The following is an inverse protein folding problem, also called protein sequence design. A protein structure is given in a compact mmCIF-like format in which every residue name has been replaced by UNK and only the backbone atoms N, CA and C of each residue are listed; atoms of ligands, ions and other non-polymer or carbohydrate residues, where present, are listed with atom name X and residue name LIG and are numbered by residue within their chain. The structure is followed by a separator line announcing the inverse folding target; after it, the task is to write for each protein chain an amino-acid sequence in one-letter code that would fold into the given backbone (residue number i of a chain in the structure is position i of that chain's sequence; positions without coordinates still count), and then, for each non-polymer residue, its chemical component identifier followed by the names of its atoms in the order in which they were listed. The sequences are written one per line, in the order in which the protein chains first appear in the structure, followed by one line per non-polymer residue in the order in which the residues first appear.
data_IF_109870864316
#
_entry.id   IF_109870864316
#
_cell.length_a   1.000
_cell.length_b   1.000
_cell.length_c   1.000
_cell.angle_alpha   90.00
_cell.angle_beta   90.00
_cell.angle_gamma   90.00
#
_symmetry.space_group_name_H-M   'P 1'
#
loop_
_entity.id
_entity.type
_entity.pdbx_description
1 polymer ?
#
# COMPACT_ATOMS: atom_id res chain seq x y z
N UNK A 1 -6.75 23.69 -10.15
CA UNK A 1 -5.74 22.90 -10.77
C UNK A 1 -5.46 21.87 -9.77
N UNK A 2 -4.91 20.77 -9.54
CA UNK A 2 -4.52 19.81 -9.04
C UNK A 2 -3.35 20.04 -8.67
N UNK A 3 -2.42 20.99 -7.58
CA UNK A 3 -1.00 21.05 -7.08
C UNK A 3 -0.30 19.65 -8.20
N UNK A 4 0.38 19.09 -8.55
CA UNK A 4 1.02 18.05 -9.19
C UNK A 4 2.58 17.75 -7.91
N UNK A 5 1.52 17.31 -7.10
CA UNK A 5 2.59 16.71 -5.97
C UNK A 5 2.73 15.02 -6.39
N UNK A 6 4.29 15.04 -7.30
CA UNK A 6 4.57 13.89 -7.81
C UNK A 6 6.23 13.16 -6.53
N UNK A 7 6.15 12.19 -6.31
CA UNK A 7 7.17 11.33 -5.50
C UNK A 7 8.46 11.83 -6.07
N UNK A 8 9.47 12.43 -5.23
CA UNK A 8 10.94 12.32 -6.29
C UNK A 8 11.43 10.90 -6.77
N UNK A 9 11.88 11.06 -7.67
CA UNK A 9 12.58 10.05 -8.68
C UNK A 9 13.93 9.34 -8.16
N UNK A 10 14.02 7.88 -9.06
CA UNK A 10 15.44 6.79 -8.48
C UNK A 10 15.77 6.59 -7.25
N UNK A 11 14.17 6.22 -6.51
CA UNK A 11 14.35 5.25 -5.02
C UNK A 11 14.85 6.54 -3.91
N UNK A 12 14.54 8.21 -4.31
CA UNK A 12 14.95 8.89 -3.42
C UNK A 12 13.62 8.99 -2.28
N UNK A 13 12.73 8.65 -2.61
CA UNK A 13 11.72 8.50 -1.34
C UNK A 13 12.34 7.29 -0.18
N UNK A 14 12.58 6.58 -0.29
CA UNK A 14 12.92 5.25 0.23
C UNK A 14 14.35 5.84 1.08
N UNK A 15 15.29 6.42 0.49
CA UNK A 15 16.49 6.90 1.09
C UNK A 15 16.04 7.90 2.13
N UNK A 16 15.04 8.85 1.81
CA UNK A 16 14.80 9.92 2.72
C UNK A 16 13.99 9.91 4.07
N UNK A 17 13.16 8.57 3.77
CA UNK A 17 11.79 8.46 4.65
C UNK A 17 12.36 7.32 5.67
N UNK A 18 13.42 7.23 6.43
CA UNK A 18 14.02 6.46 7.34
C UNK A 18 12.03 5.86 8.55
N UNK A 19 11.69 7.36 9.05
CA UNK A 19 10.44 7.45 9.53
C UNK A 19 9.49 6.65 8.80
N UNK A 20 9.11 6.40 7.66
CA UNK A 20 8.44 5.20 7.06
C UNK A 20 8.60 4.03 7.13
N UNK A 21 10.12 3.57 6.68
CA UNK A 21 10.30 2.01 7.15
C UNK A 21 10.01 1.88 8.29
N UNK A 22 10.94 2.65 9.45
CA UNK A 22 10.28 2.56 11.09
C UNK A 22 9.08 2.11 11.32
N UNK A 23 7.44 2.93 10.72
CA UNK A 23 6.55 2.85 11.13
C UNK A 23 6.36 1.60 10.24
N UNK A 24 6.42 1.15 9.11
CA UNK A 24 6.43 -0.32 8.84
C UNK A 24 6.41 -1.59 9.05
N UNK A 25 8.16 -0.86 9.54
CA UNK A 25 8.73 -2.41 10.11
C UNK A 25 8.20 -2.55 11.89
N UNK A 26 7.24 -1.42 12.17
CA UNK A 26 6.60 -1.93 13.46
C UNK A 26 5.33 -2.37 13.49
N UNK A 27 4.63 -2.29 12.32
CA UNK A 27 3.32 -2.53 11.82
C UNK A 27 3.57 -4.42 11.71
N UNK A 28 4.81 -5.00 11.48
CA UNK A 28 5.04 -6.39 11.16
C UNK A 28 4.08 -7.43 11.92
N UNK A 29 4.36 -7.33 13.23
CA UNK A 29 3.48 -8.11 14.01
C UNK A 29 1.97 -8.20 13.61
N UNK A 30 1.31 -7.35 13.72
CA UNK A 30 0.11 -6.93 13.40
C UNK A 30 -0.52 -7.40 12.18
N UNK A 31 0.45 -7.51 10.96
CA UNK A 31 0.54 -7.92 10.11
C UNK A 31 0.73 -9.77 9.66
N UNK A 32 1.73 -10.22 10.84
CA UNK A 32 1.91 -11.81 11.20
C UNK A 32 0.35 -12.33 11.90
N UNK A 33 -0.08 -11.59 12.62
CA UNK A 33 -0.66 -11.80 13.36
C UNK A 33 -2.30 -12.05 12.40
N UNK A 34 -2.48 -10.77 11.33
CA UNK A 34 -3.95 -10.88 10.58
C UNK A 34 -2.93 -12.19 9.35
N UNK A 35 -1.99 -12.45 9.12
CA UNK A 35 -1.89 -13.74 8.17
C UNK A 35 -2.08 -15.13 8.72
N UNK A 36 -1.63 -15.10 9.84
CA UNK A 36 -2.07 -16.24 11.05
C UNK A 36 -3.61 -16.96 11.20
N UNK A 37 -4.39 -15.88 10.76
CA UNK A 37 -5.83 -16.66 11.14
C UNK A 37 -6.18 -16.45 9.63
N UNK A 38 -5.55 -16.72 8.27
CA UNK A 38 -5.80 -17.02 7.07
C UNK A 38 -6.32 -18.57 6.51
N UNK A 39 -7.39 -18.87 6.56
CA UNK A 39 -6.84 -20.48 5.38
C UNK A 39 -6.39 -20.41 4.56
N UNK A 40 -5.09 -21.35 4.02
CA UNK A 40 -4.55 -21.31 3.21
C UNK A 40 -4.38 -22.64 2.19
N UNK A 41 -5.11 -23.31 2.88
CA UNK A 41 -5.54 -24.82 2.14
C UNK A 41 -6.21 -24.79 1.31
N UNK A 42 -6.03 -25.34 0.24
CA UNK A 42 -6.93 -25.21 -0.84
C UNK A 42 -6.53 -24.13 -1.84
N UNK A 43 -5.95 -23.00 -1.56
CA UNK A 43 -6.01 -22.02 -2.64
C UNK A 43 -4.87 -22.26 -3.62
N UNK A 44 -5.37 -21.84 -4.48
CA UNK A 44 -4.57 -22.14 -6.11
C UNK A 44 -3.36 -21.11 -6.13
N UNK A 45 -3.67 -19.58 -5.61
CA UNK A 45 -2.59 -18.62 -5.63
C UNK A 45 -2.92 -17.72 -4.35
N UNK A 46 -1.85 -16.74 -4.02
CA UNK A 46 -2.24 -15.85 -2.85
C UNK A 46 -1.94 -14.14 -3.71
N UNK A 47 -2.44 -13.62 -3.33
CA UNK A 47 -2.65 -12.47 -3.60
C UNK A 47 -2.52 -11.48 -2.71
N UNK A 48 -1.27 -10.32 -2.71
CA UNK A 48 -0.92 -9.29 -1.81
C UNK A 48 -1.13 -7.98 -2.33
N UNK A 49 -1.57 -6.84 -1.88
CA UNK A 49 -1.60 -5.89 -2.63
C UNK A 49 -1.02 -4.77 -1.20
N UNK A 50 0.40 -3.71 -1.81
CA UNK A 50 0.91 -2.99 -1.32
C UNK A 50 0.38 -1.42 -1.84
N UNK A 51 -0.56 -0.81 -1.36
CA UNK A 51 -1.56 0.39 -1.64
C UNK A 51 -0.78 2.12 -1.24
N UNK A 52 -0.10 2.80 -2.11
CA UNK A 52 0.56 3.70 -2.24
C UNK A 52 1.89 3.34 -2.08
N UNK A 53 2.50 2.59 -2.71
CA UNK A 53 3.54 1.39 -2.18
C UNK A 53 4.89 2.97 -2.94
N UNK A 54 4.76 3.95 -3.26
CA UNK A 54 5.49 4.86 -3.55
C UNK A 54 6.75 4.17 -4.29
N UNK A 55 8.19 4.14 -4.18
CA UNK A 55 9.08 3.52 -5.01
C UNK A 55 9.36 1.94 -4.05
N UNK A 56 8.74 1.75 -3.30
CA UNK A 56 8.26 -0.09 -3.03
C UNK A 56 9.32 -0.11 -2.12
N UNK A 57 10.86 0.80 -1.86
CA UNK A 57 11.89 0.72 -0.76
C UNK A 57 11.76 0.10 0.51
N UNK A 58 10.75 0.86 0.87
CA UNK A 58 10.28 0.80 2.69
C UNK A 58 9.00 -0.52 3.06
N UNK A 59 8.52 -0.76 1.81
CA UNK A 59 7.61 -1.96 2.15
C UNK A 59 8.23 -3.32 2.05
N UNK A 60 9.39 -3.43 1.48
CA UNK A 60 9.93 -4.63 0.65
C UNK A 60 10.63 -5.75 1.89
N UNK A 61 11.09 -5.19 3.17
CA UNK A 61 11.44 -6.55 3.99
C UNK A 61 9.90 -6.89 4.88
N UNK A 62 8.69 -5.55 4.92
CA UNK A 62 7.40 -6.22 5.35
C UNK A 62 6.99 -7.50 4.55
N UNK A 63 6.74 -6.98 3.19
CA UNK A 63 6.60 -7.93 2.11
C UNK A 63 7.29 -9.47 2.04
N UNK A 64 8.58 -9.46 2.57
CA UNK A 64 9.69 -10.69 2.39
C UNK A 64 8.76 -11.85 3.36
N UNK A 65 8.73 -10.62 4.60
CA UNK A 65 8.30 -11.74 6.06
C UNK A 65 7.37 -12.00 5.85
N UNK A 66 5.71 -11.61 5.08
CA UNK A 66 4.57 -12.16 4.47
C UNK A 66 4.99 -13.71 3.43
N UNK A 67 5.85 -13.15 2.89
CA UNK A 67 6.18 -14.50 1.35
C UNK A 67 6.97 -15.60 2.87
N UNK A 68 7.37 -15.54 3.62
CA UNK A 68 7.82 -16.37 4.16
C UNK A 68 7.31 -17.08 5.23
N UNK A 69 5.73 -16.42 5.89
CA UNK A 69 4.83 -16.75 6.61
C UNK A 69 4.04 -17.62 5.91
N UNK A 70 3.65 -17.18 4.43
CA UNK A 70 2.78 -17.95 3.76
C UNK A 70 3.47 -18.98 3.31
N UNK A 71 4.80 -19.32 2.90
CA UNK A 71 5.92 -20.56 2.19
C UNK A 71 5.95 -21.39 4.03
N UNK A 72 5.62 -20.42 4.84
CA UNK A 72 5.70 -21.78 6.52
C UNK A 72 4.63 -22.58 6.39
N UNK A 73 2.99 -22.19 5.75
CA UNK A 73 2.01 -22.80 5.96
C UNK A 73 1.84 -23.47 4.59
N UNK A 74 2.48 -22.77 3.30
CA UNK A 74 1.76 -23.14 2.01
C UNK A 74 3.14 -23.28 1.13
N UNK A 75 3.99 -24.06 0.89
CA UNK A 75 5.12 -23.73 0.81
C UNK A 75 5.46 -23.43 -1.16
N UNK A 76 4.34 -24.38 -1.85
CA UNK A 76 4.58 -24.42 -2.66
C UNK A 76 3.20 -23.18 -4.10
N UNK A 77 2.82 -22.56 -2.92
CA UNK A 77 2.01 -21.63 -3.94
C UNK A 77 2.36 -20.45 -4.21
N UNK A 78 1.71 -19.60 -5.22
CA UNK A 78 2.19 -19.01 -6.26
C UNK A 78 1.25 -17.63 -5.48
N UNK A 79 2.69 -16.47 -5.05
CA UNK A 79 1.99 -15.04 -4.54
C UNK A 79 2.53 -14.54 -5.52
N UNK A 80 1.47 -13.35 -5.49
CA UNK A 80 0.99 -12.36 -6.43
C UNK A 80 1.22 -10.97 -5.74
N UNK A 81 2.11 -10.31 -6.17
CA UNK A 81 2.38 -8.94 -5.00
C UNK A 81 1.85 -8.17 -6.27
N UNK A 82 1.41 -7.22 -5.99
CA UNK A 82 0.75 -5.67 -6.54
C UNK A 82 1.05 -4.27 -5.69
N UNK A 83 2.07 -3.97 -6.62
CA UNK A 83 2.67 -2.92 -6.51
C UNK A 83 1.40 -1.89 -6.76
N UNK A 84 0.73 -0.59 -6.34
CA UNK A 84 -0.43 0.39 -6.81
C UNK A 84 0.02 1.61 -6.06
N UNK A 85 0.44 2.92 -6.72
CA UNK A 85 0.25 4.11 -6.77
C UNK A 85 -0.32 5.07 -7.71
N UNK A 86 -0.38 5.52 -7.67
CA UNK A 86 -1.35 7.00 -8.70
C UNK A 86 -0.16 7.33 -10.15
N UNK A 87 -0.63 7.48 -11.34
CA UNK A 87 -0.40 7.26 -12.31
C UNK A 87 1.14 8.50 -12.49
N UNK A 88 1.37 9.15 -11.43
CA UNK A 88 2.34 10.07 -11.84
C UNK A 88 3.64 9.28 -10.77
N UNK A 89 3.56 8.68 -10.29
CA UNK A 89 4.52 7.79 -9.63
C UNK A 89 5.83 7.48 -10.44
N UNK A 90 7.03 7.64 -9.87
CA UNK A 90 8.32 6.91 -10.84
C UNK A 90 8.18 5.54 -10.59
N UNK A 91 7.27 5.14 -11.73
CA UNK A 91 7.11 3.36 -11.88
C UNK A 91 8.75 2.68 -12.75
N UNK A 92 9.66 3.66 -12.78
CA UNK A 92 10.87 2.71 -13.48
C UNK A 92 11.42 3.24 -12.05
N UNK A 93 11.72 3.98 -10.69
CA UNK A 93 12.40 3.85 -9.79
C UNK A 93 12.07 2.58 -9.43
N UNK A 94 10.31 2.45 -8.81
CA UNK A 94 9.50 1.30 -8.13
C UNK A 94 10.16 -0.32 -8.48
N UNK A 95 10.03 0.38 -10.17
CA UNK A 95 10.57 -1.66 -11.06
C UNK A 95 11.87 -2.01 -10.31
N UNK A 96 13.04 -0.82 -10.85
CA UNK A 96 14.28 -1.42 -10.44
C UNK A 96 14.32 -1.68 -8.96
N UNK A 97 13.75 -1.02 -8.02
CA UNK A 97 13.62 -1.46 -6.50
C UNK A 97 12.82 -2.80 -6.42
N UNK A 98 12.32 -2.75 -6.87
CA UNK A 98 11.68 -4.19 -6.28
C UNK A 98 12.30 -5.50 -6.92
N UNK A 99 12.66 -5.39 -8.22
CA UNK A 99 13.68 -5.94 -8.77
C UNK A 99 15.10 -6.36 -8.45
N UNK A 100 15.61 -5.61 -7.30
CA UNK A 100 16.78 -5.44 -6.97
C UNK A 100 17.45 -4.88 -7.53
N UNK A 101 17.21 -4.22 -8.33
CA UNK A 101 18.56 -3.50 -9.32
C UNK A 101 18.67 -1.71 -8.68
N UNK A 102 18.19 -1.44 -7.19
CA UNK A 102 18.54 -0.35 -6.73
C UNK A 102 19.15 -0.63 -5.80
N UNK A 103 18.85 0.11 -4.53
CA UNK A 103 19.96 0.26 -3.47
C UNK A 103 19.23 -0.63 -2.37
N UNK A 104 18.09 -1.00 -2.71
CA UNK A 104 17.53 -2.04 -1.67
C UNK A 104 17.64 -3.43 -1.59
N UNK A 105 18.11 -4.82 -1.06
CA UNK A 105 17.70 -6.06 -1.03
C UNK A 105 16.64 -6.39 -1.59
N UNK A 106 16.32 -6.88 -2.54
CA UNK A 106 14.86 -7.60 -2.64
C UNK A 106 14.60 -8.93 -2.64
N UNK A 107 13.35 -9.31 -1.88
CA UNK A 107 12.98 -11.22 -1.94
C UNK A 107 12.80 -11.67 -3.17
N UNK A 108 13.07 -10.93 -4.36
CA UNK A 108 12.95 -11.90 -5.59
C UNK A 108 14.05 -12.99 -5.87
N UNK A 109 15.06 -12.67 -5.42
CA UNK A 109 16.00 -13.80 -5.80
C UNK A 109 16.13 -15.01 -4.55
N UNK A 110 15.80 -14.58 -3.56
CA UNK A 110 15.22 -15.65 -2.37
C UNK A 110 14.12 -16.46 -2.54
N UNK A 111 13.15 -15.88 -2.91
CA UNK A 111 11.88 -16.19 -3.29
C UNK A 111 11.39 -16.84 -4.48
N UNK A 112 11.42 -17.86 -4.92
CA UNK A 112 11.06 -18.52 -6.01
C UNK A 112 9.15 -18.42 -5.80
N UNK A 113 8.51 -18.58 -7.42
CA UNK A 113 6.98 -18.35 -7.46
C UNK A 113 6.38 -17.27 -7.11
N UNK A 114 7.02 -16.03 -6.97
CA UNK A 114 6.74 -14.91 -6.50
C UNK A 114 6.32 -13.82 -7.73
N UNK A 115 4.88 -13.55 -7.82
CA UNK A 115 5.01 -12.86 -9.30
C UNK A 115 4.68 -11.17 -8.99
N UNK A 116 5.28 -10.04 -9.70
CA UNK A 116 4.59 -8.85 -9.22
C UNK A 116 4.17 -8.00 -10.23
N UNK A 117 3.26 -7.50 -9.90
CA UNK A 117 2.75 -6.50 -10.99
C UNK A 117 2.55 -5.41 -10.03
N UNK A 118 2.42 -4.41 -11.29
CA UNK A 118 2.60 -2.58 -10.83
C UNK A 118 1.01 -2.41 -11.72
N UNK A 119 0.42 -1.47 -10.74
CA UNK A 119 -1.04 -0.78 -11.42
C UNK A 119 -0.83 0.57 -10.85
N UNK A 120 -0.85 1.67 -11.77
CA UNK A 120 -1.06 3.16 -12.04
C UNK A 120 -2.29 3.42 -11.55
N UNK A 121 -2.66 3.35 -10.50
CA UNK A 121 -4.01 3.81 -10.57
C UNK A 121 -4.57 4.16 -8.73
N UNK A 122 -5.34 5.22 -8.64
CA UNK A 122 -5.05 5.82 -7.57
C UNK A 122 -5.98 4.76 -6.42
N UNK A 123 -5.48 4.79 -5.56
CA UNK A 123 -6.83 4.00 -4.22
C UNK A 123 -8.10 4.35 -3.94
N UNK A 124 -8.38 5.33 -4.12
CA UNK A 124 -9.65 6.20 -4.69
C UNK A 124 -10.63 5.78 -5.81
N UNK A 125 -10.10 4.70 -6.54
CA UNK A 125 -10.77 4.01 -7.25
C UNK A 125 -10.45 2.49 -7.02
N UNK A 126 -11.06 1.44 -7.80
CA UNK A 126 -10.90 0.11 -7.69
C UNK A 126 -9.58 -0.03 -8.80
N UNK A 127 -9.03 -0.93 -7.97
CA UNK A 127 -7.47 -1.13 -8.64
C UNK A 127 -7.42 -2.35 -9.14
N UNK A 128 -8.17 -3.37 -8.62
CA UNK A 128 -8.33 -5.29 -9.06
C UNK A 128 -9.54 -5.45 -9.25
N UNK A 129 -9.92 -6.46 -9.84
CA UNK A 129 -11.08 -6.95 -9.76
C UNK A 129 -11.47 -7.29 -8.80
N UNK A 130 -12.77 -7.40 -8.39
CA UNK A 130 -13.96 -8.04 -7.18
C UNK A 130 -13.48 -9.37 -7.11
N UNK A 131 -13.13 -9.56 -5.82
CA UNK A 131 -12.48 -10.81 -4.84
C UNK A 131 -11.13 -11.45 -5.37
N UNK A 132 -11.00 -10.36 -5.71
CA UNK A 132 -9.01 -10.94 -6.49
C UNK A 132 -8.01 -10.94 -5.26
N UNK A 133 -8.00 -10.32 -4.24
CA UNK A 133 -7.29 -9.89 -3.06
C UNK A 133 -7.14 -10.84 -2.03
N UNK A 134 -6.37 -11.40 -1.42
CA UNK A 134 -6.19 -11.83 -0.14
C UNK A 134 -5.85 -11.43 1.01
N UNK A 135 -4.78 -10.57 0.62
CA UNK A 135 -4.47 -9.59 1.55
C UNK A 135 -4.15 -7.87 1.16
N UNK A 136 -4.56 -7.21 1.98
CA UNK A 136 -3.63 -5.68 0.97
C UNK A 136 -3.53 -5.43 2.65
N UNK A 137 -2.49 -4.20 1.97
CA UNK A 137 -1.80 -3.42 3.48
C UNK A 137 -1.66 -1.55 2.66
N UNK A 138 -1.60 -1.02 3.68
CA UNK A 138 -1.33 0.58 2.91
C UNK A 138 -0.42 1.26 4.66
N UNK A 139 0.82 1.20 4.41
CA UNK A 139 1.54 2.20 5.22
C UNK A 139 1.87 3.65 4.94
N UNK A 140 1.06 4.79 5.48
CA UNK A 140 2.07 6.24 5.33
C UNK A 140 1.49 6.83 4.23
N UNK A 141 0.10 6.39 3.50
CA UNK A 141 -0.52 6.79 2.16
C UNK A 141 -1.82 7.38 2.40
N UNK A 142 -2.38 6.40 2.80
CA UNK A 142 -4.02 6.68 2.70
C UNK A 142 -4.41 8.05 3.33
N UNK A 143 -3.86 8.29 3.88
CA UNK A 143 -3.81 9.93 5.10
C UNK A 143 -3.72 11.11 3.91
N UNK A 144 -3.55 10.79 2.97
CA UNK A 144 -3.62 11.96 1.37
C UNK A 144 -5.04 12.11 0.94
N UNK A 145 -6.05 13.06 1.54
CA UNK A 145 -7.11 13.28 0.47
C UNK A 145 -7.06 13.18 -0.41
N UNK A 146 -8.09 13.01 -1.68
CA UNK A 146 -8.66 13.03 -3.18
C UNK A 146 -8.16 14.59 -3.37
N UNK A 147 -8.03 15.61 -2.30
CA UNK A 147 -8.27 16.67 -3.15
C UNK A 147 -8.44 17.92 -1.55
N UNK A 148 -8.50 19.06 -1.90
CA UNK A 148 -8.36 20.33 -1.00
C UNK A 148 -9.62 21.05 -0.85
N UNK A 149 -10.79 20.33 -0.03
CA UNK A 149 -12.17 20.63 0.08
C UNK A 149 -12.50 22.07 0.22
N UNK A 150 -11.65 22.98 0.95
CA UNK A 150 -11.05 24.46 1.15
C UNK A 150 -10.08 25.00 1.59
N UNK A 151 -9.83 26.59 0.95
CA UNK A 151 -8.64 26.87 1.86
C UNK A 151 -8.84 26.98 3.84
N UNK A 152 -7.74 27.29 4.24
CA UNK A 152 -7.25 27.30 5.41
C UNK A 152 -6.67 28.82 5.52
N UNK A 153 -7.49 29.64 6.60
CA UNK A 153 -7.35 30.64 6.48
C UNK A 153 -6.07 31.12 7.91
N UNK A 154 -5.83 30.46 8.07
CA UNK A 154 -4.98 30.91 9.63
C UNK A 154 -4.09 29.54 9.90
N UNK A 155 -3.83 28.27 9.13
CA UNK A 155 -2.83 27.45 9.09
C UNK A 155 -2.45 26.81 7.94
N UNK A 156 -0.53 26.42 7.64
CA UNK A 156 -0.33 25.41 6.30
C UNK A 156 -1.31 24.06 6.31
N UNK A 157 -1.30 23.13 7.42
CA UNK A 157 -1.97 21.98 7.52
C UNK A 157 -3.27 21.58 7.90
N UNK A 158 -4.23 21.02 7.23
CA UNK A 158 -5.37 20.73 8.07
C UNK A 158 -5.62 20.42 9.04
N UNK A 159 -4.54 19.69 10.10
CA UNK A 159 -4.64 19.42 11.45
C UNK A 159 -4.97 20.83 12.10
N UNK A 160 -4.23 21.81 11.72
CA UNK A 160 -4.68 22.89 12.39
C UNK A 160 -6.15 23.67 12.17
N UNK A 161 -7.02 23.19 11.06
CA UNK A 161 -8.42 23.56 10.67
C UNK A 161 -8.99 23.93 12.10
N UNK A 162 -10.07 24.97 12.36
CA UNK A 162 -11.07 25.49 13.30
C UNK A 162 -12.24 25.79 13.08
N UNK A 163 -13.23 25.07 13.31
CA UNK A 163 -14.65 25.57 13.10
C UNK A 163 -15.60 25.25 12.17
N UNK A 164 -15.51 25.85 10.87
CA UNK A 164 -16.06 25.55 9.81
C UNK A 164 -15.11 24.68 8.90
N UNK A 165 -13.86 25.39 8.78
CA UNK A 165 -12.98 24.79 7.95
C UNK A 165 -12.31 23.45 8.42
N UNK A 166 -12.42 22.92 9.57
CA UNK A 166 -11.83 21.55 10.42
C UNK A 166 -13.66 20.54 10.12
N UNK A 167 -14.80 21.53 10.18
CA UNK A 167 -16.13 20.95 9.59
C UNK A 167 -15.88 20.18 8.30
N UNK A 168 -15.58 21.12 7.40
CA UNK A 168 -15.65 20.69 6.05
C UNK A 168 -14.24 19.55 5.89
N UNK A 169 -13.20 19.26 6.18
CA UNK A 169 -12.20 18.80 6.08
C UNK A 169 -12.49 17.54 6.79
N UNK A 170 -13.11 17.39 8.16
CA UNK A 170 -14.10 16.41 8.50
C UNK A 170 -14.70 15.21 8.02
N UNK A 171 -15.67 16.06 7.13
CA UNK A 171 -16.26 15.35 6.21
C UNK A 171 -15.98 15.04 4.88
N UNK A 172 -15.22 15.88 4.32
CA UNK A 172 -14.61 14.79 3.15
C UNK A 172 -13.77 14.14 3.26
N UNK A 173 -12.74 14.04 4.92
CA UNK A 173 -11.78 13.28 5.46
C UNK A 173 -12.82 11.58 5.40
N UNK A 174 -13.69 11.82 5.64
CA UNK A 174 -15.04 10.51 6.33
C UNK A 174 -15.27 10.12 4.51
N UNK A 175 -15.84 11.27 3.53
CA UNK A 175 -16.41 10.45 2.45
C UNK A 175 -14.83 9.81 1.88
N UNK A 176 -13.78 10.12 1.77
CA UNK A 176 -12.82 9.85 1.42
C UNK A 176 -12.09 7.95 1.60
N UNK A 177 -12.45 8.36 3.48
CA UNK A 177 -12.19 6.45 3.87
C UNK A 177 -13.33 5.98 3.24
N UNK A 178 -14.23 6.26 3.74
CA UNK A 178 -15.56 5.30 2.94
C UNK A 178 -15.03 5.44 1.42
N UNK A 179 -15.10 6.20 0.52
CA UNK A 179 -14.48 5.58 -0.92
C UNK A 179 -13.42 4.43 -0.97
N UNK A 180 -12.81 4.48 -0.36
CA UNK A 180 -11.57 4.05 -0.03
C UNK A 180 -11.92 2.38 0.27
N UNK A 181 -12.49 2.56 1.16
CA UNK A 181 -13.03 1.01 1.99
C UNK A 181 -13.92 0.31 1.24
N UNK A 182 -15.08 1.16 0.65
CA UNK A 182 -15.91 0.56 -0.21
C UNK A 182 -15.30 -0.57 -1.19
N UNK A 183 -14.28 0.19 -1.95
CA UNK A 183 -13.44 0.01 -2.96
C UNK A 183 -12.52 -1.27 -2.35
N UNK A 184 -11.87 -1.05 -1.58
CA UNK A 184 -11.08 -2.37 -0.98
C UNK A 184 -11.78 -4.07 -0.60
N UNK A 185 -13.20 -3.12 0.10
CA UNK A 185 -13.86 -4.45 0.64
C UNK A 185 -14.97 -5.33 -1.25
N UNK A 186 -14.53 -4.48 -1.81
CA UNK A 186 -15.01 -5.08 -3.44
C UNK A 186 -14.21 -6.13 -4.03
N UNK A 187 -12.71 -5.72 -3.90
CA UNK A 187 -11.69 -6.27 -4.07
C UNK A 187 -11.09 -7.35 -3.18
N UNK A 188 -11.17 -7.66 -1.73
CA UNK A 188 -10.93 -8.68 -0.89
C UNK A 188 -11.64 -9.59 -1.24
N UNK A 189 -11.31 -11.05 -1.64
CA UNK A 189 -11.68 -12.52 -1.21
C UNK A 189 -12.78 -12.42 -0.07
N UNK A 190 -13.65 -13.08 -0.16
CA UNK A 190 -14.35 -13.65 1.43
C UNK A 190 -13.07 -13.72 2.35
N UNK A 191 -12.88 -13.93 3.74
CA UNK A 191 -12.14 -14.30 4.37
C UNK A 191 -10.77 -13.71 4.49
N UNK A 192 -10.81 -12.78 2.98
CA UNK A 192 -9.52 -11.52 2.35
C UNK A 192 -9.25 -10.25 3.97
N UNK A 193 -7.95 -9.89 4.13
CA UNK A 193 -7.88 -8.78 5.28
C UNK A 193 -7.27 -7.88 4.67
N UNK A 194 -6.85 -6.81 5.54
CA UNK A 194 -6.53 -5.92 5.46
C UNK A 194 -5.64 -5.00 6.56
N UNK A 195 -4.90 -4.50 6.33
CA UNK A 195 -4.27 -3.66 7.60
C UNK A 195 -3.52 -1.96 6.85
N UNK A 196 -4.19 -1.49 7.80
CA UNK A 196 -4.18 0.45 7.18
C UNK A 196 -3.44 0.86 8.34
#
# INVERSE_FOLDING_TARGET
MLQNITMSKGGAYSLATRGAADVINASIPMIEQALSGMELRGRTDFSVADMGCADGGTSLQMIETMIEQIRGEAPEIPIKVHYTDQPRNDYNGLIQTVLGLGHFPSYIEKHKNVFQFFSANSFYHQILPDASLDFCFSATAMHWLSGKPCDLSNHIHMVGAKGKEQEIFSEFGKQNWETILLHRSRELKPGGRMVL
#
